data_IF_839639076439
#
_entry.id   IF_839639076439
#
_cell.length_a   1.000
_cell.length_b   1.000
_cell.length_c   1.000
_cell.angle_alpha   90.00
_cell.angle_beta   90.00
_cell.angle_gamma   90.00
#
_symmetry.space_group_name_H-M   'P 1'
#
loop_
_entity.id
_entity.type
_entity.pdbx_description
1 polymer ?
#
# COMPACT_ATOMS: atom_id res chain seq x y z
N UNK A 1 16.81 -8.43 -11.46
CA UNK A 1 15.47 -8.65 -10.47
C UNK A 1 14.55 -7.30 -10.43
N UNK A 2 13.48 -6.78 -10.31
CA UNK A 2 12.68 -6.03 -10.53
C UNK A 2 13.03 -5.26 -8.84
N UNK A 3 13.47 -4.16 -8.88
CA UNK A 3 13.95 -3.38 -6.81
C UNK A 3 12.40 -3.15 -6.31
N UNK A 4 11.87 -3.85 -5.68
CA UNK A 4 10.06 -3.17 -5.12
C UNK A 4 10.60 -2.63 -3.49
N UNK A 5 9.97 -1.32 -3.82
CA UNK A 5 9.49 -0.45 -2.40
C UNK A 5 8.31 -0.74 -2.04
N UNK A 6 8.24 -1.26 -0.93
CA UNK A 6 7.32 -1.35 0.08
C UNK A 6 7.05 -0.08 1.07
N UNK A 7 5.38 0.34 0.59
CA UNK A 7 5.17 2.12 1.31
C UNK A 7 3.95 1.42 1.80
N UNK A 8 4.31 1.36 3.15
CA UNK A 8 3.80 0.76 4.76
C UNK A 8 3.48 1.97 5.74
N UNK A 9 1.82 2.24 5.59
CA UNK A 9 1.33 2.77 7.01
C UNK A 9 0.40 2.65 7.71
N UNK A 10 0.59 1.69 8.73
CA UNK A 10 -0.25 1.49 10.27
C UNK A 10 0.05 2.13 11.25
N UNK A 11 -0.83 3.18 11.55
CA UNK A 11 -0.64 3.97 12.84
C UNK A 11 -0.41 3.35 14.22
N UNK A 12 -0.93 1.94 14.44
CA UNK A 12 -0.91 1.44 15.27
C UNK A 12 -0.57 0.02 15.43
N UNK A 13 0.64 -0.08 14.74
CA UNK A 13 1.07 -1.45 14.08
C UNK A 13 1.35 -2.85 15.62
N UNK A 14 1.86 -1.96 16.24
CA UNK A 14 1.52 -2.84 17.78
C UNK A 14 0.82 -3.61 17.59
N UNK A 15 -0.94 -3.32 17.98
CA UNK A 15 -2.21 -4.02 17.89
C UNK A 15 -2.81 -4.59 16.58
N UNK A 16 -1.73 -4.78 15.39
CA UNK A 16 -1.85 -5.62 14.49
C UNK A 16 -1.05 -6.85 14.01
N UNK A 17 -1.48 -8.00 14.58
CA UNK A 17 -0.63 -9.32 14.62
C UNK A 17 -0.40 -9.69 12.79
N UNK A 18 -1.04 -9.41 11.85
CA UNK A 18 -1.11 -9.62 10.53
C UNK A 18 0.02 -8.76 10.00
N UNK A 19 -0.26 -7.75 9.98
CA UNK A 19 0.84 -6.47 9.96
C UNK A 19 2.19 -6.48 10.31
N UNK A 20 2.39 -6.76 11.81
CA UNK A 20 3.56 -7.17 12.41
C UNK A 20 4.37 -8.48 11.36
N UNK A 21 3.87 -9.39 11.46
CA UNK A 21 3.76 -10.37 10.55
C UNK A 21 4.41 -10.14 8.97
N UNK A 22 3.79 -9.43 8.48
CA UNK A 22 3.82 -8.86 7.15
C UNK A 22 5.04 -8.37 6.78
N UNK A 23 5.19 -7.23 7.65
CA UNK A 23 6.20 -6.19 7.80
C UNK A 23 7.34 -7.19 8.30
N UNK A 24 7.66 -7.71 9.04
CA UNK A 24 8.54 -8.79 9.50
C UNK A 24 9.08 -9.81 8.23
N UNK A 25 8.49 -9.76 7.30
CA UNK A 25 8.16 -10.60 6.40
C UNK A 25 9.36 -9.81 5.18
N UNK A 26 8.61 -8.68 4.98
CA UNK A 26 9.53 -7.57 4.41
C UNK A 26 10.63 -7.05 4.44
N UNK A 27 10.93 -6.93 6.07
CA UNK A 27 12.29 -7.00 6.18
C UNK A 27 13.13 -7.72 6.35
N UNK A 28 12.87 -9.19 6.21
CA UNK A 28 13.43 -10.35 5.86
C UNK A 28 14.09 -10.76 5.00
N UNK A 29 13.51 -9.93 3.72
CA UNK A 29 13.60 -10.33 2.19
C UNK A 29 14.38 -9.32 1.90
N UNK A 30 15.68 -9.77 1.26
CA UNK A 30 16.39 -8.46 0.34
C UNK A 30 15.91 -7.65 -0.65
N UNK A 31 14.86 -8.51 -1.27
CA UNK A 31 14.18 -7.65 -2.99
C UNK A 31 13.34 -6.59 -2.35
N UNK A 32 12.74 -6.51 -0.81
CA UNK A 32 11.96 -5.44 -0.24
C UNK A 32 12.87 -4.72 -0.02
N UNK A 33 12.39 -3.49 -0.15
CA UNK A 33 12.92 -2.22 0.68
C UNK A 33 11.47 -1.87 1.52
N UNK A 34 11.77 -2.15 2.69
CA UNK A 34 10.15 -1.62 3.33
C UNK A 34 10.80 0.26 3.91
N UNK A 35 9.55 1.01 3.96
CA UNK A 35 9.33 2.34 3.97
C UNK A 35 8.25 2.64 5.24
N UNK A 36 8.14 2.62 6.56
CA UNK A 36 6.94 3.13 6.86
C UNK A 36 6.98 3.81 7.70
N UNK A 37 5.75 4.51 7.00
CA UNK A 37 5.60 6.22 6.82
C UNK A 37 5.45 6.34 8.47
N UNK A 38 4.89 5.87 9.01
CA UNK A 38 4.94 6.32 10.22
C UNK A 38 5.75 5.91 11.22
N UNK A 39 7.22 5.42 10.81
CA UNK A 39 8.56 5.98 11.31
C UNK A 39 9.43 6.74 10.94
N UNK A 40 9.17 6.98 9.65
CA UNK A 40 9.74 8.52 8.63
C UNK A 40 9.13 9.45 9.07
N UNK A 41 8.03 9.65 9.09
CA UNK A 41 7.09 10.94 9.92
C UNK A 41 6.52 10.88 10.88
N UNK A 42 7.41 10.84 12.12
CA UNK A 42 6.46 11.02 13.57
C UNK A 42 5.29 12.43 13.92
N UNK A 43 6.30 13.31 12.84
CA UNK A 43 5.45 14.81 13.17
C UNK A 43 5.01 14.50 11.99
N UNK A 44 4.64 13.81 10.88
CA UNK A 44 3.66 14.23 9.94
C UNK A 44 4.76 15.45 8.33
N UNK A 45 5.80 15.36 8.72
CA UNK A 45 6.52 16.42 7.95
C UNK A 45 6.99 15.43 6.90
N UNK A 46 6.15 15.49 5.46
CA UNK A 46 7.01 14.42 4.43
C UNK A 46 7.70 15.45 3.75
N UNK A 47 9.19 14.59 3.66
CA UNK A 47 10.26 15.77 2.72
C UNK A 47 10.12 14.66 1.52
N UNK A 48 8.91 15.41 0.91
CA UNK A 48 8.39 15.28 -0.55
C UNK A 48 9.24 14.64 -2.00
N UNK A 49 10.37 16.15 -1.70
CA UNK A 49 11.71 15.87 -2.58
C UNK A 49 12.42 15.02 -2.53
N UNK A 50 12.28 14.47 -1.33
CA UNK A 50 13.20 12.89 -1.02
C UNK A 50 12.39 11.36 -1.20
N UNK A 51 11.27 11.84 -1.09
CA UNK A 51 10.09 10.94 -1.75
C UNK A 51 10.23 10.53 -3.15
N UNK A 52 9.93 12.00 -4.13
CA UNK A 52 9.94 12.07 -5.15
C UNK A 52 10.95 11.52 -5.89
N UNK A 53 12.69 11.54 -5.95
CA UNK A 53 13.52 11.46 -5.78
C UNK A 53 13.67 9.35 -5.57
N UNK A 54 13.26 9.13 -4.80
CA UNK A 54 13.02 7.66 -4.15
C UNK A 54 12.47 6.83 -5.15
N UNK A 55 11.30 7.16 -5.47
CA UNK A 55 10.06 6.65 -6.12
C UNK A 55 11.26 6.25 -7.60
N UNK A 56 11.88 7.23 -8.29
CA UNK A 56 12.51 6.66 -9.18
C UNK A 56 13.34 5.38 -9.35
N UNK A 57 13.86 5.12 -7.86
CA UNK A 57 14.82 4.33 -8.16
C UNK A 57 14.24 2.82 -7.94
N UNK A 58 12.59 2.61 -8.17
CA UNK A 58 11.95 1.03 -8.29
C UNK A 58 11.66 1.04 -9.00
N UNK A 59 11.06 -0.46 -9.63
CA UNK A 59 10.57 -1.04 -10.35
C UNK A 59 8.70 -1.23 -10.47
N UNK A 60 8.28 -1.43 -8.87
CA UNK A 60 7.58 -2.12 -8.27
C UNK A 60 7.12 -1.78 -7.34
N UNK A 61 5.91 -1.30 -6.64
CA UNK A 61 5.41 -0.62 -5.69
C UNK A 61 4.54 -1.31 -4.84
N UNK A 62 5.07 -1.91 -3.63
CA UNK A 62 3.41 -2.39 -2.32
C UNK A 62 2.84 -1.59 -1.93
N UNK A 63 1.89 -0.91 -1.56
CA UNK A 63 1.17 0.35 -0.89
C UNK A 63 0.06 -0.63 0.06
N UNK A 64 0.87 -0.69 1.21
CA UNK A 64 0.05 -1.53 2.46
C UNK A 64 -0.77 -0.40 3.23
N UNK A 65 -1.78 -0.86 3.84
CA UNK A 65 -2.55 0.04 4.90
C UNK A 65 -3.80 -0.67 5.06
N UNK A 66 -4.10 -0.34 6.45
CA UNK A 66 -5.52 -0.56 7.57
C UNK A 66 -6.15 0.13 6.20
N UNK A 67 -8.01 0.06 6.23
CA UNK A 67 -8.87 0.56 6.42
C UNK A 67 -9.15 1.14 7.87
N UNK A 68 -8.84 2.39 8.02
CA UNK A 68 -9.46 3.06 9.40
C UNK A 68 -10.29 4.00 9.08
N UNK A 69 -11.63 4.01 10.06
CA UNK A 69 -12.59 4.73 9.63
C UNK A 69 -13.00 4.61 7.99
N UNK A 70 -13.57 3.81 7.42
CA UNK A 70 -14.14 3.55 6.05
C UNK A 70 -12.52 4.19 4.85
N UNK A 71 -11.56 4.61 5.22
CA UNK A 71 -10.41 4.70 4.20
C UNK A 71 -9.28 4.80 4.78
N UNK A 72 -8.30 5.30 3.82
CA UNK A 72 -6.65 5.56 4.14
C UNK A 72 -6.38 5.98 5.54
N UNK A 73 -5.03 5.62 5.68
CA UNK A 73 -4.58 6.24 7.19
C UNK A 73 -4.21 7.54 7.08
N UNK A 74 -4.11 8.94 7.63
CA UNK A 74 -4.16 9.85 7.70
C UNK A 74 -2.59 10.06 7.05
N UNK A 75 -1.35 9.72 7.49
CA UNK A 75 -0.46 10.11 7.11
C UNK A 75 -0.17 9.38 5.37
N UNK A 76 -0.80 8.34 5.26
CA UNK A 76 -0.77 8.25 3.70
C UNK A 76 -1.30 8.39 2.85
N UNK A 77 -2.52 9.63 3.19
CA UNK A 77 -3.03 9.90 2.11
C UNK A 77 -2.21 11.74 2.09
N UNK A 78 -1.77 11.92 3.60
CA UNK A 78 -0.99 13.14 3.37
C UNK A 78 0.53 12.61 2.29
N UNK A 79 0.87 11.80 2.62
CA UNK A 79 1.93 11.51 1.60
C UNK A 79 1.79 11.10 0.62
N UNK A 80 0.95 11.15 -0.31
CA UNK A 80 -0.06 10.89 -1.25
C UNK A 80 -0.15 12.65 -1.97
N UNK A 81 -0.90 12.99 -1.21
CA UNK A 81 -1.06 14.26 -1.38
C UNK A 81 0.39 15.33 -1.84
N UNK A 82 1.42 15.31 -0.96
CA UNK A 82 2.72 15.91 -0.86
C UNK A 82 3.80 15.24 -1.87
N UNK A 83 3.55 14.06 -2.36
CA UNK A 83 4.61 13.54 -3.24
C UNK A 83 4.26 12.95 -3.99
N UNK A 84 2.75 12.99 -4.52
CA UNK A 84 2.11 13.04 -6.53
C UNK A 84 2.20 14.28 -6.37
N UNK A 85 3.07 14.95 -7.70
CA UNK A 85 3.14 15.97 -8.21
C UNK A 85 2.08 15.88 -9.56
N UNK A 86 1.20 17.45 -9.80
CA UNK A 86 0.72 17.58 -11.07
C UNK A 86 1.32 17.79 -12.12
N UNK A 87 2.95 18.05 -11.56
CA UNK A 87 3.62 18.60 -13.02
C UNK A 87 3.70 17.35 -13.93
N UNK A 88 4.36 16.06 -13.09
CA UNK A 88 4.52 14.53 -13.77
C UNK A 88 3.20 14.41 -14.73
N UNK A 89 1.73 14.95 -14.79
CA UNK A 89 0.69 15.07 -16.17
C UNK A 89 1.29 15.80 -17.56
N UNK A 90 2.35 16.73 -17.22
CA UNK A 90 2.72 17.34 -18.33
C UNK A 90 3.50 16.17 -19.27
N UNK A 91 3.84 16.43 -20.58
CA UNK A 91 4.87 15.43 -21.21
C UNK A 91 6.46 15.58 -21.48
N UNK A 92 6.90 17.27 -20.65
CA UNK A 92 8.07 17.33 -20.71
C UNK A 92 8.60 17.18 -19.13
N UNK A 93 8.02 16.32 -18.34
CA UNK A 93 8.15 16.17 -16.97
C UNK A 93 8.14 14.16 -16.82
N UNK A 94 9.11 14.56 -16.06
CA UNK A 94 9.59 12.62 -15.83
C UNK A 94 8.30 12.42 -14.82
N UNK A 95 7.44 11.69 -14.81
CA UNK A 95 6.78 10.29 -14.28
C UNK A 95 7.44 9.68 -13.58
N UNK A 96 7.73 9.62 -12.06
CA UNK A 96 8.66 8.32 -11.80
C UNK A 96 7.41 7.19 -11.66
N UNK A 97 5.90 7.07 -11.99
CA UNK A 97 5.30 6.35 -11.48
C UNK A 97 5.08 5.71 -13.15
N UNK A 98 4.96 6.44 -14.18
CA UNK A 98 4.62 5.43 -15.43
C UNK A 98 4.82 4.53 -15.58
N UNK A 99 4.14 3.36 -15.85
CA UNK A 99 4.76 2.15 -16.28
C UNK A 99 5.15 1.07 -15.00
N UNK A 100 5.41 1.76 -13.76
CA UNK A 100 5.44 0.94 -12.75
C UNK A 100 4.67 0.33 -12.07
N UNK A 101 4.81 -1.26 -11.77
CA UNK A 101 3.71 -2.13 -11.02
C UNK A 101 3.42 -1.63 -9.88
N UNK A 102 2.00 -1.53 -9.49
CA UNK A 102 1.46 -1.38 -8.01
C UNK A 102 0.89 -2.32 -7.78
N UNK A 103 1.51 -3.19 -6.71
CA UNK A 103 0.31 -3.81 -5.70
C UNK A 103 -0.28 -3.30 -4.62
N UNK A 104 -1.63 -3.04 -4.18
CA UNK A 104 -2.27 -2.76 -2.81
C UNK A 104 -2.33 -3.77 -2.43
N UNK A 105 -1.84 -3.56 -0.41
CA UNK A 105 -2.40 -4.51 0.08
C UNK A 105 -3.41 -3.75 0.83
N UNK A 106 -4.25 -3.98 1.11
CA UNK A 106 -5.40 -3.16 2.00
C UNK A 106 -6.00 -4.80 3.12
N UNK A 107 -5.61 -3.95 4.44
CA UNK A 107 -5.96 -5.11 5.71
C UNK A 107 -7.40 -4.32 6.67
N UNK A 108 -8.18 -5.30 6.67
CA UNK A 108 -9.42 -4.88 7.84
C UNK A 108 -9.71 -5.78 9.18
N UNK A 109 -10.21 -5.12 9.84
CA UNK A 109 -10.69 -6.04 11.18
C UNK A 109 -12.12 -6.03 10.68
N UNK A 110 -12.56 -6.00 9.68
CA UNK A 110 -14.39 -6.53 9.08
C UNK A 110 -14.31 -7.97 8.59
N UNK A 111 -15.22 -8.38 8.34
CA UNK A 111 -15.70 -9.89 7.46
C UNK A 111 -15.85 -8.95 6.33
N UNK A 112 -15.43 -9.70 5.01
CA UNK A 112 -15.74 -9.55 3.81
C UNK A 112 -17.25 -9.23 3.19
N UNK A 113 -17.62 -10.41 3.71
CA UNK A 113 -19.48 -10.03 3.77
C UNK A 113 -20.31 -8.27 3.96
N UNK A 114 -19.53 -7.75 4.96
CA UNK A 114 -20.02 -6.29 5.53
C UNK A 114 -19.62 -5.37 4.27
N UNK A 115 -18.35 -5.76 3.89
CA UNK A 115 -17.91 -4.79 2.66
C UNK A 115 -18.23 -5.13 1.27
N UNK A 116 -19.99 -5.31 1.02
CA UNK A 116 -20.79 -5.51 -0.17
C UNK A 116 -21.94 -4.55 0.05
N UNK A 117 -22.71 -4.18 -1.48
CA UNK A 117 -23.67 -3.50 -1.71
C UNK A 117 -24.38 -4.02 -0.62
N UNK A 118 -24.75 -4.85 -0.40
CA UNK A 118 -25.46 -5.72 0.58
C UNK A 118 -25.31 -6.56 2.10
N UNK A 119 -24.06 -5.75 2.25
CA UNK A 119 -23.47 -5.77 3.63
C UNK A 119 -24.01 -4.90 4.95
N UNK A 120 -22.95 -4.80 5.70
CA UNK A 120 -23.29 -3.98 6.83
C UNK A 120 -22.73 -2.62 6.13
N UNK A 121 -21.67 -2.49 5.47
CA UNK A 121 -21.21 -0.70 5.35
C UNK A 121 -21.91 -0.18 4.03
N UNK A 122 -22.24 -1.38 3.15
CA UNK A 122 -23.25 -1.07 1.61
C UNK A 122 -21.92 -0.47 0.57
N UNK A 123 -20.95 -0.12 0.82
CA UNK A 123 -19.45 -0.49 0.22
C UNK A 123 -18.37 -1.38 0.29
N UNK A 124 -17.91 -1.45 -1.05
CA UNK A 124 -16.66 -2.34 -1.34
C UNK A 124 -15.73 -1.92 -0.45
N UNK A 125 -14.19 -2.64 -0.95
CA UNK A 125 -13.42 -1.82 -0.04
C UNK A 125 -12.53 -1.31 -1.51
N UNK A 126 -12.73 -1.68 -2.41
CA UNK A 126 -12.68 -0.79 -3.86
C UNK A 126 -13.13 0.55 -3.89
N UNK A 127 -14.37 0.62 -3.93
CA UNK A 127 -14.95 1.96 -3.47
C UNK A 127 -14.22 3.01 -2.46
N UNK A 128 -14.14 2.19 -1.53
CA UNK A 128 -13.35 3.42 -0.27
C UNK A 128 -11.74 3.65 -0.46
N UNK A 129 -11.00 3.14 -1.46
CA UNK A 129 -9.97 3.57 -1.79
C UNK A 129 -9.53 3.55 -3.12
N UNK A 130 -10.89 4.24 -3.46
CA UNK A 130 -10.99 4.47 -5.41
C UNK A 130 -9.99 5.65 -5.68
N UNK A 131 -10.19 6.70 -4.50
CA UNK A 131 -9.51 7.82 -4.67
C UNK A 131 -7.63 7.77 -5.16
N UNK A 132 -7.27 6.47 -4.58
CA UNK A 132 -5.91 5.82 -4.80
C UNK A 132 -5.65 5.23 -5.76
N UNK A 133 -6.61 4.55 -6.29
CA UNK A 133 -6.39 3.77 -7.74
C UNK A 133 -6.93 4.80 -9.09
N UNK A 134 -7.75 5.76 -8.65
CA UNK A 134 -7.86 7.00 -9.54
C UNK A 134 -6.58 7.53 -9.87
N UNK A 135 -5.55 7.87 -8.72
CA UNK A 135 -4.82 8.84 -8.63
C UNK A 135 -3.47 7.74 -9.21
N UNK A 136 -3.42 6.72 -9.05
CA UNK A 136 -2.62 5.63 -9.66
C UNK A 136 -2.51 5.84 -10.83
N UNK A 137 -3.98 5.60 -11.59
CA UNK A 137 -4.00 5.70 -13.35
C UNK A 137 -4.06 7.16 -13.64
N UNK A 138 -4.37 7.77 -13.34
CA UNK A 138 -4.10 9.38 -13.86
C UNK A 138 -1.89 9.55 -14.16
N UNK A 139 -1.36 8.67 -12.88
CA UNK A 139 -0.08 8.67 -12.81
C UNK A 139 0.58 7.57 -14.11
N UNK A 140 -0.30 7.23 -14.82
CA UNK A 140 -0.18 5.77 -15.56
C UNK A 140 0.40 4.40 -15.12
N UNK A 141 0.34 4.56 -13.65
CA UNK A 141 0.72 3.28 -12.61
C UNK A 141 -0.01 1.87 -13.55
N UNK A 142 0.92 0.56 -13.26
CA UNK A 142 -0.04 -0.08 -13.71
C UNK A 142 -0.42 -0.71 -12.14
N UNK A 143 -1.63 -1.11 -12.32
CA UNK A 143 -2.25 -1.69 -10.93
C UNK A 143 -2.12 -3.24 -11.60
N UNK A 144 -1.25 -4.36 -10.88
CA UNK A 144 -1.31 -5.64 -10.61
C UNK A 144 -2.45 -6.32 -9.93
N UNK A 145 -2.21 -6.28 -8.81
CA UNK A 145 -3.26 -6.54 -8.44
C UNK A 145 -3.94 -5.64 -6.99
N UNK A 146 -5.02 -5.69 -6.44
CA UNK A 146 -5.42 -5.42 -5.12
C UNK A 146 -5.99 -7.16 -4.07
N UNK A 147 -4.86 -6.70 -3.35
CA UNK A 147 -4.64 -7.72 -2.32
C UNK A 147 -6.11 -7.15 -0.98
N UNK A 148 -7.31 -7.66 -0.27
CA UNK A 148 -7.53 -7.29 0.28
C UNK A 148 -7.81 -8.89 1.77
N UNK A 149 -7.07 -8.33 2.52
CA UNK A 149 -6.91 -9.08 4.06
C UNK A 149 -8.27 -8.58 4.98
N UNK A 150 -9.21 -9.49 4.95
CA UNK A 150 -10.03 -9.33 5.72
C UNK A 150 -9.98 -10.14 7.68
N UNK A 151 -10.66 -10.22 8.35
CA UNK A 151 -10.46 -10.25 9.87
C UNK A 151 -9.19 -10.35 9.89
N UNK A 152 -8.28 -9.56 9.26
CA UNK A 152 -6.36 -9.68 9.81
C UNK A 152 -5.86 -9.53 11.11
N UNK A 153 -6.38 -9.43 12.13
CA UNK A 153 -6.46 -9.41 12.92
C UNK A 153 -6.60 -10.93 13.80
N UNK A 154 -6.96 -12.09 13.46
CA UNK A 154 -7.87 -13.08 13.37
C UNK A 154 -7.15 -14.21 12.80
N UNK A 155 -6.26 -13.67 12.19
CA UNK A 155 -5.92 -14.95 10.54
C UNK A 155 -4.83 -15.86 11.47
N UNK A 156 -5.14 -16.86 11.13
CA UNK A 156 -4.27 -18.04 11.55
C UNK A 156 -3.04 -18.16 11.05
N UNK A 157 -2.10 -18.71 11.88
CA UNK A 157 -0.21 -19.01 11.25
C UNK A 157 0.03 -19.33 10.09
N UNK A 158 -1.14 -20.14 9.41
CA UNK A 158 -1.46 -20.81 8.03
C UNK A 158 -1.84 -19.83 7.45
N UNK A 159 -2.99 -18.91 7.43
CA UNK A 159 -3.49 -17.80 6.87
C UNK A 159 -2.17 -16.74 6.32
N UNK A 160 -1.83 -16.32 7.50
CA UNK A 160 -0.25 -15.88 7.33
C UNK A 160 0.79 -16.10 6.49
N UNK A 161 0.52 -17.43 6.61
CA UNK A 161 1.57 -18.52 5.86
C UNK A 161 1.35 -18.13 4.27
N UNK A 162 0.22 -18.31 4.26
CA UNK A 162 -0.15 -17.98 2.35
C UNK A 162 -0.66 -17.16 1.60
N UNK A 163 -0.49 -15.82 2.54
CA UNK A 163 -0.38 -14.25 2.30
C UNK A 163 1.08 -14.01 2.01
N UNK A 164 1.87 -14.41 2.95
CA UNK A 164 3.51 -14.21 2.61
C UNK A 164 3.95 -15.04 1.55
N UNK A 165 3.48 -16.14 0.83
CA UNK A 165 3.70 -16.93 -0.14
C UNK A 165 3.22 -16.11 -1.59
N UNK A 166 1.84 -15.49 -1.53
CA UNK A 166 1.49 -14.51 -2.54
C UNK A 166 2.54 -13.76 -2.60
N UNK A 167 3.41 -13.06 -1.91
CA UNK A 167 4.04 -12.01 -1.64
C UNK A 167 5.36 -12.44 -2.65
N UNK A 168 5.63 -13.61 -2.07
CA UNK A 168 7.28 -14.70 -3.04
C UNK A 168 6.55 -14.31 -4.50
N UNK A 169 5.44 -14.72 -4.60
CA UNK A 169 4.95 -15.11 -6.31
C UNK A 169 5.22 -13.63 -6.96
N UNK A 170 4.79 -12.50 -6.66
CA UNK A 170 4.94 -11.20 -7.23
C UNK A 170 6.63 -11.06 -7.17
N UNK A 171 7.37 -11.67 -6.54
CA UNK A 171 8.90 -11.26 -6.80
C UNK A 171 9.17 -11.91 -7.42
N UNK A 172 8.56 -13.33 -8.52
CA UNK A 172 9.08 -13.85 -9.26
C UNK A 172 8.42 -14.00 -10.98
N UNK A 173 7.62 -12.93 -11.23
CA UNK A 173 7.17 -12.24 -12.32
C UNK A 173 7.96 -11.07 -12.07
#
# INVERSE_FOLDING_TARGET
>A
MKKTLVVFAHPYLEHSHSNVELVNFYVRHQHFTLRDLYEEYPDFHIAAFRERKRLKNYDRFIIQFPIIWFGMPPLLRLWIDEVFDRSWLKDDVENPLEGKEVYIVVTTGGKERSFSKTGTYQYTIDELISGLIVSLNIFKAKIMDITIVYEANKLSKKEIILQKQKFISILNQ
#
